data_IF_330840690111
#
_entry.id   IF_330840690111
#
_cell.length_a   1.000
_cell.length_b   1.000
_cell.length_c   1.000
_cell.angle_alpha   90.00
_cell.angle_beta   90.00
_cell.angle_gamma   90.00
#
_symmetry.space_group_name_H-M   'P 1'
#
loop_
_entity.id
_entity.type
_entity.pdbx_description
1 polymer ?
#
# COMPACT_ATOMS: atom_id res chain seq x y z
N UNK A 1 48.05 37.01 -23.87
CA UNK A 1 47.20 36.22 -23.65
C UNK A 1 47.34 35.07 -22.66
N UNK A 2 46.01 35.15 -21.70
CA UNK A 2 45.97 34.51 -20.43
C UNK A 2 46.51 32.94 -21.12
N UNK A 3 47.26 32.35 -20.14
CA UNK A 3 47.89 30.86 -19.96
C UNK A 3 46.47 30.37 -19.37
N UNK A 4 46.15 29.31 -20.11
CA UNK A 4 44.65 28.76 -19.84
C UNK A 4 45.05 27.67 -19.57
N UNK A 5 45.41 27.31 -17.89
CA UNK A 5 45.72 26.39 -16.79
C UNK A 5 45.08 25.24 -17.04
N UNK A 6 44.69 24.53 -18.83
CA UNK A 6 44.04 23.27 -18.96
C UNK A 6 44.01 22.08 -18.25
N UNK A 7 45.11 21.89 -17.62
CA UNK A 7 45.46 20.56 -16.79
C UNK A 7 44.28 20.53 -15.63
N UNK A 8 44.48 21.73 -14.98
CA UNK A 8 43.64 22.33 -13.89
C UNK A 8 42.15 22.24 -14.14
N UNK A 9 41.50 22.38 -15.36
CA UNK A 9 39.84 22.24 -15.45
C UNK A 9 39.53 20.86 -15.94
N UNK A 10 40.96 19.84 -16.38
CA UNK A 10 40.79 18.61 -16.90
C UNK A 10 40.53 17.83 -15.46
N UNK A 11 41.31 18.63 -14.24
CA UNK A 11 41.49 17.92 -13.24
C UNK A 11 40.35 17.74 -12.92
N UNK A 12 39.98 19.34 -12.60
CA UNK A 12 38.55 19.27 -11.84
C UNK A 12 37.19 18.69 -12.53
N UNK A 13 36.94 18.64 -13.76
CA UNK A 13 36.51 17.76 -14.52
C UNK A 13 36.08 16.42 -14.70
N UNK A 14 37.53 15.57 -14.09
CA UNK A 14 37.77 14.11 -14.04
C UNK A 14 36.95 14.05 -12.10
N UNK A 15 37.49 14.47 -11.03
CA UNK A 15 36.54 14.72 -9.92
C UNK A 15 35.03 14.81 -10.18
N UNK A 16 34.51 15.99 -10.89
CA UNK A 16 33.41 16.02 -10.91
C UNK A 16 32.52 14.81 -11.54
N UNK A 17 32.85 14.76 -12.68
CA UNK A 17 32.80 13.32 -12.98
C UNK A 17 32.32 12.31 -12.54
N UNK A 18 33.62 11.27 -11.69
CA UNK A 18 33.76 10.61 -10.47
C UNK A 18 32.53 10.80 -9.13
N UNK A 19 32.34 12.32 -9.24
CA UNK A 19 30.66 12.40 -8.33
C UNK A 19 30.28 12.25 -8.71
N UNK A 20 29.83 12.42 -9.83
CA UNK A 20 28.61 12.24 -10.73
C UNK A 20 28.08 10.34 -10.53
N UNK A 21 28.86 9.95 -11.07
CA UNK A 21 28.72 8.54 -11.25
C UNK A 21 28.71 7.90 -10.26
N UNK A 22 28.99 8.39 -9.18
CA UNK A 22 28.96 7.70 -7.85
C UNK A 22 27.86 8.06 -7.25
N UNK A 23 26.98 9.54 -7.49
CA UNK A 23 25.53 9.53 -7.22
C UNK A 23 24.69 8.98 -8.00
N UNK A 24 25.01 8.84 -9.28
CA UNK A 24 24.17 8.08 -10.24
C UNK A 24 23.92 6.69 -9.56
N UNK A 25 24.89 5.69 -9.37
CA UNK A 25 25.00 4.65 -8.88
C UNK A 25 24.51 4.59 -7.61
N UNK A 26 24.61 5.14 -6.64
CA UNK A 26 23.58 5.61 -5.45
C UNK A 26 22.20 5.30 -5.44
N UNK A 27 22.02 6.25 -6.39
CA UNK A 27 20.92 6.29 -6.99
C UNK A 27 19.97 5.42 -7.82
N UNK A 28 20.62 4.61 -8.42
CA UNK A 28 19.88 3.42 -8.78
C UNK A 28 19.74 2.20 -7.41
N UNK A 29 20.88 1.74 -6.92
CA UNK A 29 20.88 1.33 -5.79
C UNK A 29 19.48 1.82 -4.65
N UNK A 30 19.95 2.63 -4.55
CA UNK A 30 18.65 3.19 -3.29
C UNK A 30 17.24 2.66 -4.78
N UNK A 31 17.15 3.06 -5.40
CA UNK A 31 15.71 2.89 -6.46
C UNK A 31 15.74 1.35 -6.66
N UNK A 32 16.58 0.71 -6.62
CA UNK A 32 16.42 -0.96 -6.42
C UNK A 32 16.18 -1.73 -5.03
N UNK A 33 16.32 -0.99 -4.45
CA UNK A 33 16.02 -1.07 -2.78
C UNK A 33 14.61 -0.90 -2.94
N UNK A 34 14.02 0.47 -2.70
CA UNK A 34 12.93 0.66 -3.47
C UNK A 34 11.83 -0.72 -3.85
N UNK A 35 12.37 -0.72 -5.56
CA UNK A 35 11.50 -1.38 -5.90
C UNK A 35 11.15 -2.66 -5.82
N UNK A 36 12.36 -3.13 -4.59
CA UNK A 36 12.23 -5.07 -4.24
C UNK A 36 11.10 -4.81 -3.04
N UNK A 37 11.08 -3.42 -2.14
CA UNK A 37 10.46 -3.73 -1.23
C UNK A 37 8.76 -3.21 -1.63
N UNK A 38 8.35 -2.75 -2.77
CA UNK A 38 7.11 -2.69 -3.37
C UNK A 38 6.83 -4.20 -3.66
N UNK A 39 7.36 -5.03 -4.63
CA UNK A 39 7.62 -5.99 -5.08
C UNK A 39 7.22 -6.88 -3.75
N UNK A 40 7.82 -7.03 -2.59
CA UNK A 40 7.32 -7.96 -1.36
C UNK A 40 6.37 -7.45 -0.71
N UNK A 41 5.87 -6.09 -0.54
CA UNK A 41 4.72 -5.63 -0.09
C UNK A 41 3.70 -6.28 -0.85
N UNK A 42 3.47 -5.99 -2.32
CA UNK A 42 2.69 -6.90 -3.33
C UNK A 42 2.63 -8.13 -2.79
N UNK A 43 3.60 -9.10 -2.88
CA UNK A 43 3.28 -10.54 -2.32
C UNK A 43 2.63 -10.75 -1.28
N UNK A 44 2.87 -10.24 -0.60
CA UNK A 44 2.16 -10.37 1.02
C UNK A 44 0.73 -9.92 1.32
N UNK A 45 0.85 -8.73 0.99
CA UNK A 45 -0.94 -8.68 0.12
C UNK A 45 -1.68 -9.87 -0.01
N UNK A 46 -1.20 -10.03 -1.39
CA UNK A 46 -1.74 -11.27 -1.83
C UNK A 46 -1.97 -12.40 -0.96
N UNK A 47 -1.00 -12.92 -0.35
CA UNK A 47 -1.10 -14.10 0.70
C UNK A 47 -2.33 -13.74 1.58
N UNK A 48 -2.58 -12.37 2.47
CA UNK A 48 -3.26 -11.52 3.47
C UNK A 48 -4.66 -11.98 2.22
N UNK A 49 -4.86 -11.64 1.61
CA UNK A 49 -5.95 -11.61 0.63
C UNK A 49 -6.56 -12.82 0.41
N UNK A 50 -6.01 -14.06 0.24
CA UNK A 50 -5.67 -15.78 0.00
C UNK A 50 -6.39 -16.08 1.20
N UNK A 51 -5.35 -15.77 2.36
CA UNK A 51 -5.91 -16.43 3.64
C UNK A 51 -6.88 -15.23 4.45
N UNK A 52 -7.50 -14.64 4.33
CA UNK A 52 -8.37 -13.75 4.51
C UNK A 52 -10.23 -14.28 3.62
N UNK A 53 -9.41 -14.55 2.62
CA UNK A 53 -10.99 -15.30 1.89
C UNK A 53 -11.21 -16.42 2.55
N UNK A 54 -10.28 -17.27 2.56
CA UNK A 54 -9.95 -19.06 3.51
C UNK A 54 -10.97 -18.84 4.73
N UNK A 55 -10.42 -17.99 5.51
CA UNK A 55 -10.91 -17.66 6.78
C UNK A 55 -12.69 -17.57 6.56
N UNK A 56 -12.71 -16.65 5.62
CA UNK A 56 -13.92 -15.89 5.65
C UNK A 56 -15.28 -17.43 5.09
N UNK A 57 -15.05 -18.20 4.41
CA UNK A 57 -15.30 -19.18 3.72
C UNK A 57 -15.17 -20.60 4.81
N UNK A 58 -14.53 -20.48 5.71
CA UNK A 58 -14.24 -21.73 7.04
C UNK A 58 -15.20 -21.39 8.23
N UNK A 59 -15.58 -19.65 7.81
CA UNK A 59 -16.51 -19.45 8.97
C UNK A 59 -17.82 -19.22 8.63
N UNK A 60 -17.96 -19.64 7.52
CA UNK A 60 -19.57 -19.42 7.03
C UNK A 60 -19.68 -21.61 7.27
N UNK A 61 -18.75 -22.33 7.46
CA UNK A 61 -19.12 -23.26 8.08
C UNK A 61 -19.87 -23.77 9.48
N UNK A 62 -19.25 -22.65 9.74
CA UNK A 62 -18.89 -22.63 11.70
C UNK A 62 -19.22 -21.90 12.54
N UNK A 63 -20.31 -20.59 11.76
CA UNK A 63 -20.36 -19.40 12.44
C UNK A 63 -20.50 -19.05 13.91
N UNK A 64 -20.96 -20.04 14.41
CA UNK A 64 -21.41 -19.78 15.98
C UNK A 64 -20.87 -20.83 16.65
N UNK A 65 -19.93 -21.24 16.48
CA UNK A 65 -19.18 -22.58 17.65
C UNK A 65 -18.31 -21.54 18.54
N UNK A 66 -18.51 -22.13 20.05
CA UNK A 66 -17.10 -21.49 20.91
C UNK A 66 -16.07 -20.86 20.15
N UNK A 67 -15.46 -19.79 20.70
CA UNK A 67 -14.39 -18.86 19.95
C UNK A 67 -14.39 -18.48 18.39
N UNK A 68 -15.97 -18.99 17.71
CA UNK A 68 -15.59 -18.03 16.44
C UNK A 68 -15.99 -16.65 16.68
N UNK A 69 -16.56 -16.01 17.90
CA UNK A 69 -16.19 -14.48 18.11
C UNK A 69 -15.21 -13.72 18.15
N UNK A 70 -14.33 -14.56 19.02
CA UNK A 70 -13.01 -13.88 19.03
C UNK A 70 -12.12 -14.19 18.03
N UNK A 71 -12.20 -14.98 17.32
CA UNK A 71 -11.33 -15.29 15.82
C UNK A 71 -11.84 -14.17 15.19
N UNK A 72 -13.33 -13.76 14.81
CA UNK A 72 -13.88 -12.58 13.99
C UNK A 72 -12.91 -11.29 14.82
N UNK A 73 -13.29 -11.12 16.01
CA UNK A 73 -12.33 -9.79 16.26
C UNK A 73 -10.91 -9.86 16.51
N UNK A 74 -10.31 -11.09 16.27
CA UNK A 74 -9.08 -11.16 16.47
C UNK A 74 -8.57 -10.65 14.51
N UNK A 75 -9.55 -10.82 13.59
CA UNK A 75 -9.11 -10.80 12.40
C UNK A 75 -9.97 -9.45 11.46
N UNK A 76 -10.57 -9.46 12.19
CA UNK A 76 -10.75 -7.83 12.25
C UNK A 76 -10.28 -6.24 12.21
N UNK A 77 -9.13 -6.72 13.48
CA UNK A 77 -8.43 -6.02 14.22
C UNK A 77 -6.99 -6.37 13.13
N UNK A 78 -5.89 -7.66 13.23
CA UNK A 78 -5.53 -7.83 11.83
C UNK A 78 -5.82 -6.97 10.29
N UNK A 79 -6.95 -6.96 9.86
CA UNK A 79 -6.96 -6.59 8.78
C UNK A 79 -6.86 -4.77 8.83
N UNK A 80 -7.41 -4.52 9.80
CA UNK A 80 -7.86 -2.89 10.10
C UNK A 80 -6.34 -2.59 10.42
N UNK A 81 -5.29 -3.42 10.49
CA UNK A 81 -3.91 -2.86 10.81
C UNK A 81 -3.17 -2.53 9.78
N UNK A 82 -3.40 -4.11 9.09
CA UNK A 82 -2.70 -3.79 7.66
C UNK A 82 -3.32 -2.83 6.28
N UNK A 83 -5.05 -2.57 6.80
CA UNK A 83 -5.71 -1.89 6.10
C UNK A 83 -5.46 -0.13 6.47
N UNK A 84 -4.73 0.28 7.45
CA UNK A 84 -3.91 1.69 8.43
C UNK A 84 -2.77 1.63 7.37
N UNK A 85 -1.68 0.35 7.11
CA UNK A 85 -0.11 0.55 6.46
C UNK A 85 -0.51 1.23 4.85
N UNK A 86 -1.78 0.11 4.45
CA UNK A 86 -1.85 0.63 3.01
C UNK A 86 -2.20 1.76 2.64
N UNK A 87 -3.23 2.36 3.42
CA UNK A 87 -3.52 3.79 3.23
C UNK A 87 -2.42 5.01 3.57
N UNK A 88 -1.69 4.67 4.38
CA UNK A 88 -0.83 5.86 4.65
C UNK A 88 -0.02 5.57 3.19
N UNK A 89 0.59 4.11 2.88
CA UNK A 89 1.41 4.41 1.48
C UNK A 89 0.49 4.88 0.10
N UNK A 90 -0.67 4.55 0.30
CA UNK A 90 -1.62 5.42 -0.98
C UNK A 90 -1.75 6.75 -0.86
N UNK A 91 -2.13 7.39 0.38
CA UNK A 91 -1.49 8.55 0.37
C UNK A 91 -0.09 9.04 0.41
N UNK A 92 1.05 8.60 0.43
CA UNK A 92 2.21 9.46 0.04
C UNK A 92 2.53 9.29 -1.43
N UNK A 93 1.64 8.27 -2.54
CA UNK A 93 1.18 7.91 -3.57
C UNK A 93 0.77 9.42 -3.90
N UNK A 94 -0.51 9.62 -3.80
CA UNK A 94 -1.32 10.79 -4.00
C UNK A 94 -0.38 12.04 -3.45
N UNK A 95 -0.08 12.32 -2.35
CA UNK A 95 1.07 12.69 -2.41
C UNK A 95 1.98 13.85 -3.37
N UNK A 96 2.83 12.93 -3.41
CA UNK A 96 4.17 12.71 -4.75
C UNK A 96 3.36 12.64 -5.92
N UNK A 97 2.20 12.96 -6.56
CA UNK A 97 0.98 13.07 -7.69
C UNK A 97 1.79 11.50 -8.70
N UNK A 98 2.33 10.60 -7.50
CA UNK A 98 2.35 9.15 -8.71
C UNK A 98 1.02 8.37 -8.77
N UNK A 99 -0.16 9.16 -9.15
CA UNK A 99 -1.38 7.96 -9.14
C UNK A 99 -2.07 7.23 -10.46
N UNK A 100 -0.61 7.57 -11.43
CA UNK A 100 -0.78 7.21 -12.96
C UNK A 100 -0.09 5.95 -12.50
N UNK A 101 0.88 4.97 -11.61
CA UNK A 101 1.61 4.62 -11.80
C UNK A 101 0.74 3.23 -11.67
N UNK A 102 1.68 1.75 -12.30
CA UNK A 102 0.51 1.14 -12.33
C UNK A 102 0.61 0.40 -10.71
N UNK A 103 1.89 0.51 -10.35
CA UNK A 103 1.45 0.24 -8.77
C UNK A 103 1.06 0.69 -7.97
N UNK A 104 0.60 2.04 -7.66
CA UNK A 104 -0.67 2.70 -7.24
C UNK A 104 -2.07 2.34 -7.59
N UNK A 105 -2.44 1.90 -9.21
CA UNK A 105 -3.13 1.41 -9.52
C UNK A 105 -3.64 0.12 -8.99
N UNK A 106 -2.63 -0.69 -8.88
CA UNK A 106 -2.84 -2.00 -8.52
C UNK A 106 -2.61 -2.05 -6.92
N UNK A 107 -2.03 -1.39 -6.15
CA UNK A 107 -2.27 -1.17 -4.49
C UNK A 107 -3.55 -0.81 -4.12
N UNK A 108 -4.42 0.20 -4.76
CA UNK A 108 -5.36 0.75 -4.67
C UNK A 108 -6.70 -0.54 -4.83
N UNK A 109 -6.53 -1.06 -6.08
CA UNK A 109 -7.17 -2.48 -6.03
C UNK A 109 -6.95 -3.34 -4.97
N UNK A 110 -5.94 -3.59 -4.41
CA UNK A 110 -6.23 -4.85 -3.06
C UNK A 110 -6.63 -3.87 -2.10
N UNK A 111 -6.26 -2.57 -1.81
CA UNK A 111 -6.96 -1.65 -0.38
C UNK A 111 -8.56 -1.76 -0.74
N UNK A 112 -8.96 -1.41 -1.85
CA UNK A 112 -10.30 -1.94 -1.90
C UNK A 112 -10.74 -3.33 -1.78
N UNK A 113 -10.14 -3.94 -2.47
CA UNK A 113 -10.52 -5.47 -2.37
C UNK A 113 -10.43 -5.84 -0.54
N UNK A 114 -9.69 -5.16 0.50
CA UNK A 114 -9.57 -5.67 1.43
C UNK A 114 -10.33 -4.95 2.38
N UNK A 115 -10.93 -3.77 2.04
CA UNK A 115 -12.10 -3.19 2.62
C UNK A 115 -13.34 -3.93 2.50
N UNK A 116 -13.71 -4.13 1.87
CA UNK A 116 -14.66 -4.94 1.48
C UNK A 116 -14.73 -6.19 1.87
N UNK A 117 -13.42 -6.75 2.39
CA UNK A 117 -13.61 -7.81 2.99
C UNK A 117 -13.59 -7.79 4.82
N UNK A 118 -13.41 -6.62 4.82
CA UNK A 118 -13.34 -6.32 6.48
C UNK A 118 -14.55 -6.09 7.05
N UNK A 119 -15.40 -5.12 5.83
CA UNK A 119 -16.91 -4.96 5.86
C UNK A 119 -17.66 -6.64 5.99
N UNK A 120 -17.33 -7.33 5.60
CA UNK A 120 -18.15 -8.81 5.08
C UNK A 120 -17.57 -9.42 6.86
N UNK A 121 -16.68 -9.09 7.14
CA UNK A 121 -16.38 -9.95 8.24
C UNK A 121 -16.83 -9.07 9.38
N UNK A 122 -17.09 -7.19 9.36
CA UNK A 122 -17.72 -7.00 10.29
C UNK A 122 -19.16 -7.35 10.75
N UNK A 123 -19.49 -7.67 9.32
CA UNK A 123 -21.15 -7.60 9.31
C UNK A 123 -21.36 -8.99 9.74
N UNK A 124 -20.87 -9.91 9.48
CA UNK A 124 -20.42 -11.55 10.01
C UNK A 124 -20.00 -11.56 11.78
N UNK A 125 -20.02 -10.54 12.05
CA UNK A 125 -19.58 -10.71 13.70
C UNK A 125 -21.10 -9.77 14.21
N UNK A 126 -21.85 -8.73 13.53
CA UNK A 126 -22.95 -8.30 13.71
C UNK A 126 -23.78 -9.18 13.48
N UNK A 127 -24.32 -9.83 12.80
CA UNK A 127 -25.42 -11.01 13.06
C UNK A 127 -24.87 -12.21 13.79
N UNK A 128 -23.64 -13.01 13.47
CA UNK A 128 -23.61 -13.96 14.56
C UNK A 128 -22.71 -13.84 16.00
N UNK A 129 -22.31 -12.53 16.54
CA UNK A 129 -22.27 -12.36 17.67
C UNK A 129 -22.48 -11.35 17.99
N UNK A 130 -23.52 -10.77 18.03
CA UNK A 130 -24.29 -9.50 18.75
C UNK A 130 -23.61 -8.08 18.63
N UNK A 131 -22.38 -7.82 17.78
CA UNK A 131 -21.59 -7.14 17.81
C UNK A 131 -22.10 -5.95 17.32
N UNK A 132 -21.88 -4.81 18.17
CA UNK A 132 -22.27 -3.07 17.42
C UNK A 132 -21.65 -2.62 16.93
N UNK A 133 -21.49 -2.26 15.59
CA UNK A 133 -20.86 -1.80 14.57
C UNK A 133 -21.88 -0.99 13.79
N UNK A 134 -21.34 -0.05 13.18
CA UNK A 134 -21.65 1.18 12.55
C UNK A 134 -20.48 1.17 10.75
N UNK A 135 -21.44 0.58 10.26
CA UNK A 135 -20.87 0.27 8.60
C UNK A 135 -20.95 2.26 8.10
N UNK A 136 -19.72 2.32 7.38
CA UNK A 136 -20.17 3.27 6.55
C UNK A 136 -19.57 2.91 5.23
N UNK A 137 -19.70 3.05 3.89
CA UNK A 137 -19.68 2.67 2.79
C UNK A 137 -19.56 3.68 1.80
N UNK A 138 -18.32 4.08 1.14
CA UNK A 138 -18.41 5.24 0.31
C UNK A 138 -18.42 4.54 -1.08
N UNK A 139 -18.80 4.88 -1.87
CA UNK A 139 -18.42 4.62 -3.25
C UNK A 139 -18.30 5.99 -4.40
N UNK A 140 -17.02 6.06 -4.60
CA UNK A 140 -16.88 7.07 -5.60
C UNK A 140 -16.85 6.52 -7.61
N UNK A 141 -16.43 7.94 -8.39
CA UNK A 141 -16.54 7.60 -9.70
C UNK A 141 -15.17 8.93 -10.05
N UNK A 142 -14.26 8.36 -10.89
CA UNK A 142 -13.52 9.07 -11.72
C UNK A 142 -13.90 10.47 -12.24
N UNK A 143 -15.31 10.67 -12.64
CA UNK A 143 -15.71 11.76 -13.42
C UNK A 143 -15.88 12.85 -12.18
N UNK A 144 -15.94 12.73 -10.87
CA UNK A 144 -16.67 13.42 -9.97
C UNK A 144 -15.32 14.39 -9.24
N UNK A 145 -15.90 15.46 -9.58
CA UNK A 145 -15.03 16.90 -9.07
C UNK A 145 -14.98 16.81 -7.59
N UNK A 146 -15.78 16.46 -6.99
CA UNK A 146 -15.76 16.55 -5.69
C UNK A 146 -15.25 15.36 -4.55
N UNK A 147 -14.98 14.30 -5.38
CA UNK A 147 -14.41 13.15 -5.12
C UNK A 147 -13.27 12.83 -4.29
N UNK A 148 -12.38 13.91 -4.84
CA UNK A 148 -10.96 14.18 -4.39
C UNK A 148 -10.68 15.14 -2.73
N UNK A 149 -11.58 15.36 -2.36
CA UNK A 149 -11.80 15.82 -1.12
C UNK A 149 -12.84 14.77 0.00
N UNK A 150 -12.94 13.26 -0.29
CA UNK A 150 -13.54 13.16 0.12
C UNK A 150 -13.57 11.45 -0.19
N UNK A 151 -12.36 10.79 1.00
CA UNK A 151 -11.86 9.10 1.07
C UNK A 151 -10.37 9.48 0.04
N UNK A 152 -9.43 8.54 0.43
CA UNK A 152 -8.11 8.15 0.12
C UNK A 152 -8.16 7.30 -1.28
#
# INVERSE_FOLDING_TARGET
MKRFHLSLYVSAGIISFIIFVTGVFAGILVNEIRAQNIQKQSVDISKILEDVETQLVLLQFFPSQEGSCDFYSMQINLIAEELGKMEKALYEYERTRRVDFPEFIEMKKDYNLLLIRYWVFAENMRIHCNSTSVTVLYFYNKTCTSCNDQGL
#
